data_IF_018490999685
#
_entry.id   IF_018490999685
#
_cell.length_a   1.000
_cell.length_b   1.000
_cell.length_c   1.000
_cell.angle_alpha   90.00
_cell.angle_beta   90.00
_cell.angle_gamma   90.00
#
_symmetry.space_group_name_H-M   'P 1'
#
loop_
_entity.id
_entity.type
_entity.pdbx_description
1 polymer ?
#
# COMPACT_ATOMS: atom_id res chain seq x y z
N UNK A 1 -17.90 5.29 -3.09
CA UNK A 1 -16.32 5.60 -3.56
C UNK A 1 -15.48 4.18 -3.83
N UNK A 2 -14.41 4.31 -4.43
CA UNK A 2 -14.20 2.65 -4.67
C UNK A 2 -15.18 1.78 -6.12
N UNK A 3 -14.78 2.80 -7.28
CA UNK A 3 -15.44 2.23 -8.54
C UNK A 3 -14.50 0.57 -9.70
N UNK A 4 -13.51 0.59 -8.52
CA UNK A 4 -12.17 -0.35 -8.94
C UNK A 4 -12.41 -1.49 -8.20
N UNK A 5 -12.70 -2.75 -8.02
CA UNK A 5 -12.29 -3.87 -7.34
C UNK A 5 -10.77 -4.43 -7.10
N UNK A 6 -9.97 -4.05 -8.57
CA UNK A 6 -9.32 -4.94 -8.42
C UNK A 6 -7.54 -4.04 -7.63
N UNK A 7 -6.95 -5.20 -6.97
CA UNK A 7 -5.60 -4.69 -6.44
C UNK A 7 -4.76 -3.72 -6.99
N UNK A 8 -4.46 -2.35 -6.41
CA UNK A 8 -3.37 -2.05 -7.36
C UNK A 8 -1.84 -2.40 -7.15
N UNK A 9 -1.17 -2.45 -7.52
CA UNK A 9 0.37 -2.89 -7.11
C UNK A 9 1.19 -2.47 -7.60
N UNK A 10 2.20 -1.61 -6.58
CA UNK A 10 3.16 -0.89 -6.32
C UNK A 10 4.58 -1.95 -6.39
N UNK A 11 5.40 -1.57 -7.25
CA UNK A 11 6.79 -2.07 -7.03
C UNK A 11 7.87 -1.21 -6.22
N UNK A 12 8.37 -1.72 -4.93
CA UNK A 12 8.91 -0.92 -4.34
C UNK A 12 10.38 -1.25 -4.42
N UNK A 13 10.65 -1.12 -5.51
CA UNK A 13 12.13 -1.41 -5.80
C UNK A 13 12.87 -0.30 -4.96
N UNK A 14 13.78 -1.06 -4.54
CA UNK A 14 14.85 0.21 -3.85
C UNK A 14 14.21 0.37 -2.43
N UNK A 15 13.28 0.09 -2.15
CA UNK A 15 12.70 1.16 -1.00
C UNK A 15 11.76 2.58 -1.30
N UNK A 16 11.92 2.89 -3.07
CA UNK A 16 11.54 3.90 -3.32
C UNK A 16 9.45 4.22 -2.53
N UNK A 17 8.75 3.06 -2.63
CA UNK A 17 7.86 3.19 -1.99
C UNK A 17 7.56 3.08 -0.09
N UNK A 18 8.72 2.93 0.01
CA UNK A 18 8.52 2.57 1.40
C UNK A 18 7.92 3.53 2.64
N UNK A 19 8.23 4.40 2.34
CA UNK A 19 7.58 5.80 2.86
C UNK A 19 5.98 5.85 2.79
N UNK A 20 5.54 5.37 1.26
CA UNK A 20 4.35 5.66 1.19
C UNK A 20 3.28 4.50 1.90
N UNK A 21 3.84 3.29 1.66
CA UNK A 21 3.78 1.89 2.41
C UNK A 21 2.84 2.13 4.23
N UNK A 22 4.61 3.20 4.94
CA UNK A 22 4.68 3.33 6.30
C UNK A 22 3.36 3.90 6.45
N UNK A 23 3.27 5.48 5.33
CA UNK A 23 1.87 6.44 5.65
C UNK A 23 0.69 5.67 5.61
N UNK A 24 0.15 4.87 4.70
CA UNK A 24 -1.34 4.55 4.53
C UNK A 24 -1.30 3.20 5.97
N UNK A 25 0.18 2.52 6.44
CA UNK A 25 -0.17 1.96 7.70
C UNK A 25 -0.91 2.58 9.17
N UNK A 26 -0.06 3.85 8.77
CA UNK A 26 -0.41 5.38 9.71
C UNK A 26 -1.84 5.91 9.79
N UNK A 27 -2.24 5.73 8.73
CA UNK A 27 -3.84 6.07 8.54
C UNK A 27 -4.79 5.34 8.98
N UNK A 28 -4.26 3.17 8.98
CA UNK A 28 -5.46 2.42 9.42
C UNK A 28 -5.13 2.89 10.97
N UNK A 29 -4.23 2.92 11.70
CA UNK A 29 -3.66 3.08 13.20
C UNK A 29 -4.53 4.08 13.64
N UNK A 30 -4.68 5.45 12.59
CA UNK A 30 -5.37 6.76 13.00
C UNK A 30 -6.91 6.37 12.82
N UNK A 31 -7.57 5.55 11.97
CA UNK A 31 -8.80 4.99 11.70
C UNK A 31 -9.20 5.73 10.86
N UNK A 32 -8.55 6.65 10.08
CA UNK A 32 -8.80 7.51 8.61
C UNK A 32 -9.09 6.45 7.67
N UNK A 33 -8.22 5.20 7.63
CA UNK A 33 -8.30 4.04 6.18
C UNK A 33 -8.33 2.96 6.90
N UNK A 34 -9.68 2.31 6.40
CA UNK A 34 -10.17 0.69 6.92
C UNK A 34 -9.07 0.10 6.67
N UNK A 35 -8.41 -1.33 7.30
CA UNK A 35 -8.04 -2.01 7.07
C UNK A 35 -8.16 -3.09 5.89
N UNK A 36 -9.70 -2.88 5.26
CA UNK A 36 -9.91 -3.79 3.82
C UNK A 36 -9.45 -2.47 2.97
N UNK A 37 -9.61 -1.70 2.73
CA UNK A 37 -9.35 -0.72 2.03
C UNK A 37 -7.32 -0.81 1.88
N UNK A 38 -6.60 -1.15 2.93
CA UNK A 38 -5.57 -0.81 2.89
C UNK A 38 -4.94 -2.01 1.81
N UNK A 39 -5.49 -3.38 2.34
CA UNK A 39 -5.51 -4.67 1.46
C UNK A 39 -5.53 -4.57 0.54
N UNK A 40 -6.11 -3.63 -0.68
CA UNK A 40 -6.49 -3.58 -1.89
C UNK A 40 -5.19 -2.43 -2.53
N UNK A 41 -4.06 -1.78 -2.28
CA UNK A 41 -3.18 -1.64 -2.43
C UNK A 41 -1.93 -2.49 -1.91
N UNK A 42 -1.47 -3.39 -2.82
CA UNK A 42 -0.16 -4.11 -2.52
C UNK A 42 1.22 -3.40 -3.33
N UNK A 43 2.12 -3.68 -2.29
CA UNK A 43 3.34 -3.22 -2.22
C UNK A 43 4.30 -4.78 -2.28
N UNK A 44 4.75 -4.23 -3.38
CA UNK A 44 6.18 -5.79 -4.16
C UNK A 44 7.48 -5.02 -4.01
N UNK A 45 8.34 -5.86 -2.87
CA UNK A 45 9.62 -5.56 -3.34
C UNK A 45 10.08 -6.34 -4.53
N UNK A 46 10.96 -5.86 -5.59
CA UNK A 46 11.67 -6.26 -6.22
C UNK A 46 13.47 -6.34 -5.69
N UNK A 47 14.07 -7.67 -5.19
CA UNK A 47 15.56 -7.70 -4.86
C UNK A 47 16.03 -7.49 -5.93
N UNK A 48 16.92 -7.11 -5.83
CA UNK A 48 18.38 -6.74 -6.80
C UNK A 48 18.85 -8.21 -6.71
N UNK A 49 19.18 -9.09 -7.73
CA UNK A 49 19.43 -9.95 -7.77
C UNK A 49 21.29 -9.59 -7.31
#
# INVERSE_FOLDING_TARGET
MGKNDKPCTLFNIAGYYQALEQFLDAMVNAGFLTQEDRKKTLFRSLGTN
#
